data_IF_824008779476
#
_entry.id   IF_824008779476
#
_cell.length_a   1.000
_cell.length_b   1.000
_cell.length_c   1.000
_cell.angle_alpha   90.00
_cell.angle_beta   90.00
_cell.angle_gamma   90.00
#
_symmetry.space_group_name_H-M   'P 1'
#
loop_
_entity.id
_entity.type
_entity.pdbx_description
1 polymer ?
#
# COMPACT_ATOMS: atom_id res chain seq x y z
N UNK A 1 -3.88 19.79 9.23
CA UNK A 1 -4.09 18.26 9.87
C UNK A 1 -3.76 18.16 8.28
N UNK A 2 -4.97 19.12 7.03
CA UNK A 2 -4.45 18.84 5.59
C UNK A 2 -3.21 19.66 5.53
N UNK A 3 -2.59 20.83 5.90
CA UNK A 3 -1.01 21.01 5.32
C UNK A 3 -0.17 19.96 5.43
N UNK A 4 -0.33 19.52 6.67
CA UNK A 4 0.68 18.12 7.22
C UNK A 4 0.79 17.12 6.17
N UNK A 5 -0.50 17.19 5.28
CA UNK A 5 -0.75 15.69 4.55
C UNK A 5 -0.16 16.03 2.90
N UNK A 6 -0.37 17.27 2.51
CA UNK A 6 -0.28 18.11 1.05
C UNK A 6 1.76 17.37 0.68
N UNK A 7 2.50 17.45 1.30
CA UNK A 7 4.10 17.05 1.72
C UNK A 7 3.72 15.55 1.41
N UNK A 8 3.28 14.98 2.04
CA UNK A 8 3.27 13.57 1.71
C UNK A 8 2.48 12.82 0.47
N UNK A 9 1.09 13.44 0.32
CA UNK A 9 0.78 13.07 -1.01
C UNK A 9 1.64 13.11 -2.19
N UNK A 10 2.36 14.13 -2.05
CA UNK A 10 3.27 14.39 -3.32
C UNK A 10 4.23 13.43 -3.49
N UNK A 11 4.94 12.72 -2.50
CA UNK A 11 5.76 11.45 -2.50
C UNK A 11 5.08 10.19 -2.57
N UNK A 12 3.92 10.03 -1.69
CA UNK A 12 3.04 8.76 -1.74
C UNK A 12 2.23 8.83 -3.03
N UNK A 13 2.16 9.46 -4.27
CA UNK A 13 1.64 9.36 -5.28
C UNK A 13 2.44 8.62 -6.16
N UNK A 14 3.78 9.12 -6.18
CA UNK A 14 4.94 8.14 -7.09
C UNK A 14 5.09 6.59 -6.79
N UNK A 15 4.72 6.25 -5.82
CA UNK A 15 4.59 4.51 -5.23
C UNK A 15 3.90 4.07 -5.82
N UNK A 16 3.20 4.64 -6.77
CA UNK A 16 2.08 3.63 -7.88
C UNK A 16 1.36 2.77 -6.87
N UNK A 17 0.81 3.09 -5.47
CA UNK A 17 0.48 2.49 -4.63
C UNK A 17 0.98 1.32 -3.84
N UNK A 18 2.37 0.84 -3.97
CA UNK A 18 2.84 -0.51 -3.49
C UNK A 18 3.61 -0.09 -2.37
N UNK A 19 3.41 -0.94 -1.50
CA UNK A 19 4.04 -1.43 -0.24
C UNK A 19 4.38 -2.36 0.13
N UNK A 20 5.20 -2.46 1.19
CA UNK A 20 6.09 -3.85 1.84
C UNK A 20 5.39 -4.17 2.83
N UNK A 21 4.73 -4.90 3.25
CA UNK A 21 4.30 -5.35 4.46
C UNK A 21 5.05 -6.64 5.38
N UNK A 22 5.72 -6.47 6.49
CA UNK A 22 6.22 -7.59 7.08
C UNK A 22 5.90 -7.54 8.18
N UNK A 23 3.97 -8.05 8.13
CA UNK A 23 3.33 -8.20 9.10
C UNK A 23 2.04 -9.08 8.30
N UNK A 24 2.19 -10.13 8.62
CA UNK A 24 0.92 -10.78 7.87
C UNK A 24 -0.17 -10.75 9.37
N UNK A 25 -0.74 -9.99 9.61
CA UNK A 25 -1.55 -10.35 10.69
C UNK A 25 -2.67 -11.40 10.87
N UNK A 26 -2.85 -11.43 9.78
CA UNK A 26 -4.37 -12.22 9.13
C UNK A 26 -3.42 -14.30 9.74
N UNK A 27 -2.01 -14.54 9.64
CA UNK A 27 -1.41 -15.08 9.80
C UNK A 27 -1.21 -15.22 11.19
N UNK A 28 -0.42 -13.99 11.53
CA UNK A 28 0.48 -14.17 12.74
C UNK A 28 0.05 -13.11 13.48
N UNK A 29 -1.12 -12.79 13.74
CA UNK A 29 -1.65 -11.82 14.91
C UNK A 29 -0.94 -11.84 16.24
N UNK A 30 -0.46 -12.04 16.82
CA UNK A 30 0.40 -12.09 17.95
C UNK A 30 1.51 -11.73 18.13
N UNK A 31 2.79 -11.58 16.67
CA UNK A 31 3.81 -10.82 16.94
C UNK A 31 4.08 -9.93 15.42
N UNK A 32 4.77 -9.12 15.33
CA UNK A 32 5.16 -8.75 14.38
C UNK A 32 6.00 -9.18 13.36
N UNK A 33 5.38 -10.35 12.74
CA UNK A 33 6.82 -11.42 12.14
C UNK A 33 6.09 -11.81 10.53
N UNK A 34 7.13 -11.86 9.59
CA UNK A 34 6.63 -12.13 8.32
C UNK A 34 7.77 -12.38 7.44
N UNK A 35 7.80 -12.48 6.34
CA UNK A 35 8.75 -11.86 5.40
C UNK A 35 7.86 -11.07 4.60
N UNK A 36 9.29 -10.22 3.80
CA UNK A 36 8.50 -8.89 3.05
C UNK A 36 7.34 -9.69 2.30
N UNK A 37 6.16 -9.14 2.44
CA UNK A 37 5.12 -9.34 1.48
C UNK A 37 4.69 -8.10 0.76
N UNK A 38 5.15 -8.03 -1.56
CA UNK A 38 4.64 -6.85 -2.07
C UNK A 38 2.96 -7.01 -1.73
N UNK A 39 2.29 -5.37 -1.61
CA UNK A 39 1.24 -5.23 -1.51
C UNK A 39 0.70 -4.06 -2.45
N UNK A 40 -0.42 -4.34 -3.29
CA UNK A 40 -1.04 -2.51 -3.74
C UNK A 40 -2.09 -2.63 -3.70
N UNK A 41 -1.43 -1.22 -3.51
CA UNK A 41 -3.37 -0.12 -2.92
C UNK A 41 -3.83 0.32 -4.48
N UNK A 42 -5.42 0.11 -4.22
CA UNK A 42 -6.09 0.28 -4.66
C UNK A 42 -5.72 1.89 -6.27
N UNK A 43 -5.37 1.77 -6.92
CA UNK A 43 -5.48 3.18 -7.98
C UNK A 43 -6.39 3.86 -8.54
N UNK A 44 -7.81 3.09 -9.27
CA UNK A 44 -8.23 3.36 -9.76
C UNK A 44 -9.96 3.51 -8.91
N UNK A 45 -11.10 4.41 -9.34
CA UNK A 45 -12.52 4.38 -8.57
C UNK A 45 -12.91 3.02 -8.66
N UNK A 46 -12.56 2.57 -9.77
CA UNK A 46 -13.33 1.10 -10.15
C UNK A 46 -13.20 -0.02 -9.55
N UNK A 47 -12.43 0.22 -8.74
CA UNK A 47 -11.61 -1.05 -7.87
C UNK A 47 -12.39 -0.83 -6.28
N UNK A 48 -12.86 0.02 -6.65
CA UNK A 48 -13.73 0.59 -5.09
C UNK A 48 -15.04 0.41 -5.25
N UNK A 49 -15.58 0.38 -6.42
CA UNK A 49 -17.26 0.45 -6.62
C UNK A 49 -18.07 -0.08 -5.69
N UNK A 50 -17.92 -1.31 -4.98
CA UNK A 50 -18.77 -2.03 -4.34
C UNK A 50 -19.37 -1.39 -3.14
N UNK A 51 -20.71 -1.36 -2.98
CA UNK A 51 -21.85 -0.98 -2.17
C UNK A 51 -21.14 -1.27 -0.27
N UNK A 52 -20.51 -2.14 -0.36
CA UNK A 52 -19.97 -2.58 1.13
C UNK A 52 -18.75 -1.50 1.33
N UNK A 53 -17.64 -0.90 0.27
CA UNK A 53 -16.92 -0.16 0.65
C UNK A 53 -17.33 1.74 0.57
N UNK A 54 -18.38 1.67 0.26
CA UNK A 54 -19.00 3.01 0.17
C UNK A 54 -19.33 3.65 1.31
N UNK A 55 -20.93 2.43 1.92
CA UNK A 55 -20.32 1.75 3.25
C UNK A 55 -19.47 2.65 4.58
N UNK A 56 -18.62 1.37 4.08
CA UNK A 56 -17.30 1.55 5.09
C UNK A 56 -16.95 3.26 5.60
N UNK A 57 -16.53 3.83 4.00
CA UNK A 57 -16.29 4.42 3.62
C UNK A 57 -17.03 6.19 4.51
N UNK A 58 -18.48 6.27 4.47
CA UNK A 58 -19.41 6.53 4.59
C UNK A 58 -19.49 6.76 6.39
N UNK A 59 -19.66 5.42 7.24
CA UNK A 59 -19.13 5.15 8.29
C UNK A 59 -17.73 5.90 8.70
N UNK A 60 -16.46 5.59 8.29
CA UNK A 60 -15.53 6.25 8.89
C UNK A 60 -15.63 7.74 8.71
N UNK A 61 -16.48 8.65 7.36
CA UNK A 61 -16.46 9.96 7.85
C UNK A 61 -17.29 10.53 8.86
N UNK A 62 -18.60 9.82 9.14
CA UNK A 62 -19.36 10.38 10.13
C UNK A 62 -18.36 10.21 11.50
N UNK A 63 -17.64 9.00 11.97
CA UNK A 63 -17.14 8.74 13.24
C UNK A 63 -15.59 9.53 13.41
N UNK A 64 -14.99 9.84 12.33
CA UNK A 64 -14.16 10.73 12.00
C UNK A 64 -14.18 12.25 11.72
N UNK A 65 -15.67 12.55 11.51
CA UNK A 65 -15.93 13.87 11.44
C UNK A 65 -15.85 14.84 10.08
N UNK A 66 -15.00 13.81 9.03
CA UNK A 66 -14.42 13.82 7.71
C UNK A 66 -15.48 14.05 6.53
N UNK A 67 -15.00 14.32 5.59
CA UNK A 67 -15.61 14.39 4.49
C UNK A 67 -14.75 13.50 3.31
N UNK A 68 -14.83 12.55 2.49
CA UNK A 68 -14.01 11.95 1.35
C UNK A 68 -13.92 12.80 0.65
N UNK A 69 -15.12 13.44 0.12
CA UNK A 69 -15.39 14.08 -1.33
C UNK A 69 -14.66 15.65 -1.38
N UNK A 70 -14.61 16.42 0.05
CA UNK A 70 -13.92 17.84 0.67
C UNK A 70 -12.24 17.14 0.43
N UNK A 71 -12.08 15.70 0.66
CA UNK A 71 -10.90 16.03 1.02
C UNK A 71 -10.16 15.44 -0.88
N UNK A 72 -10.99 14.35 -1.69
CA UNK A 72 -10.75 14.37 -2.70
C UNK A 72 -10.63 15.96 -4.11
N UNK A 73 -11.62 16.72 -3.31
CA UNK A 73 -11.38 17.73 -3.69
C UNK A 73 -10.15 18.81 -3.72
N UNK A 74 -9.80 18.60 -2.77
CA UNK A 74 -8.54 19.28 -1.49
C UNK A 74 -7.16 18.96 -2.51
N UNK A 75 -7.12 17.47 -2.81
CA UNK A 75 -6.28 16.57 -3.19
C UNK A 75 -5.96 17.03 -4.90
N UNK A 76 -7.29 17.11 -5.64
CA UNK A 76 -6.91 17.56 -6.75
C UNK A 76 -6.71 18.73 -7.53
N UNK A 77 -6.90 19.80 -6.19
CA UNK A 77 -6.27 21.18 -6.52
C UNK A 77 -4.35 21.46 -6.39
N UNK A 78 -4.46 20.14 -5.72
CA UNK A 78 -2.66 20.25 -5.50
C UNK A 78 -1.70 19.40 -5.98
N UNK A 79 -2.47 18.49 -6.44
CA UNK A 79 -1.57 17.28 -6.58
C UNK A 79 -1.14 17.17 -8.43
N UNK A 80 -0.07 17.67 -8.52
CA UNK A 80 0.60 17.40 -10.38
C UNK A 80 -0.25 16.85 -11.01
N UNK A 81 -1.45 16.94 -12.19
CA UNK A 81 -1.89 16.11 -13.29
C UNK A 81 -0.88 15.87 -14.57
N UNK A 82 0.53 16.06 -13.80
CA UNK A 82 1.45 15.22 -14.72
C UNK A 82 1.07 13.54 -15.42
N UNK A 83 1.48 13.50 -16.19
CA UNK A 83 1.29 11.65 -16.94
C UNK A 83 2.40 11.59 -16.60
N UNK A 84 2.80 11.13 -14.99
CA UNK A 84 3.52 10.39 -14.33
C UNK A 84 3.11 9.00 -14.46
N UNK A 85 4.20 8.10 -14.91
CA UNK A 85 3.85 6.84 -15.16
C UNK A 85 4.71 6.09 -14.03
N UNK A 86 4.47 5.01 -14.01
CA UNK A 86 5.48 4.16 -12.98
C UNK A 86 6.85 3.65 -14.26
N UNK A 87 7.59 3.08 -13.84
CA UNK A 87 8.51 2.62 -14.48
C UNK A 87 7.78 1.11 -14.82
N UNK A 88 8.66 0.70 -16.23
CA UNK A 88 8.67 0.10 -17.20
C UNK A 88 8.26 -0.95 -16.22
N UNK A 89 7.20 -2.38 -15.90
CA UNK A 89 7.27 -3.34 -15.34
C UNK A 89 6.65 -3.21 -14.21
N UNK A 90 6.77 -1.75 -13.25
CA UNK A 90 6.05 -1.43 -12.19
C UNK A 90 4.30 -1.99 -12.01
N UNK A 91 4.01 -2.08 -13.21
CA UNK A 91 2.47 -2.97 -13.41
C UNK A 91 2.30 -4.80 -13.53
N UNK A 92 3.51 -5.33 -13.08
CA UNK A 92 3.81 -6.50 -13.91
C UNK A 92 2.73 -7.39 -13.27
N UNK A 93 2.32 -6.96 -12.11
CA UNK A 93 1.63 -8.30 -11.08
C UNK A 93 0.06 -7.82 -12.19
N UNK A 94 -0.49 -6.48 -12.27
CA UNK A 94 -1.93 -6.57 -13.40
C UNK A 94 -1.80 -7.15 -14.55
N UNK A 95 -0.42 -6.84 -15.12
CA UNK A 95 -0.42 -7.12 -16.77
C UNK A 95 -0.54 -8.85 -16.90
N UNK A 96 0.34 -9.40 -15.75
CA UNK A 96 1.06 -10.94 -15.74
C UNK A 96 0.08 -12.12 -15.16
N UNK A 97 -0.55 -11.20 -14.25
CA UNK A 97 -1.00 -12.43 -12.98
C UNK A 97 -0.39 -12.81 -12.17
N UNK A 98 0.83 -12.46 -11.87
CA UNK A 98 2.14 -12.95 -11.10
C UNK A 98 2.71 -12.06 -10.73
N UNK A 99 2.89 -12.98 -9.39
CA UNK A 99 3.91 -11.80 -8.72
C UNK A 99 4.44 -12.45 -8.10
N UNK A 100 5.92 -11.95 -7.30
CA UNK A 100 6.80 -12.75 -6.26
C UNK A 100 6.84 -12.77 -5.25
N UNK A 101 6.69 -13.81 -4.57
CA UNK A 101 6.43 -14.01 -2.65
C UNK A 101 7.59 -14.68 -2.47
N UNK A 102 7.85 -14.17 -1.26
CA UNK A 102 8.88 -13.64 -0.08
C UNK A 102 8.44 -15.28 1.11
N UNK A 103 9.13 -16.23 1.54
CA UNK A 103 8.63 -17.09 1.99
C UNK A 103 9.50 -17.06 3.25
N UNK A 104 9.49 -17.03 4.19
CA UNK A 104 10.21 -17.56 5.38
C UNK A 104 10.43 -19.01 5.65
N UNK A 105 12.06 -19.50 5.74
CA UNK A 105 12.04 -21.18 5.85
C UNK A 105 13.31 -21.37 6.73
N UNK A 106 12.83 -21.86 7.57
CA UNK A 106 13.94 -22.64 8.91
C UNK A 106 14.73 -22.97 8.05
N UNK A 107 16.28 -22.92 8.49
CA UNK A 107 17.48 -23.08 8.04
C UNK A 107 18.91 -23.99 9.13
N UNK A 108 18.99 -24.65 8.47
CA UNK A 108 20.19 -24.84 9.56
C UNK A 108 21.27 -23.96 10.03
N UNK A 109 22.18 -23.27 10.56
CA UNK A 109 22.78 -22.25 10.26
C UNK A 109 24.04 -22.91 10.35
N UNK A 110 24.90 -22.68 9.63
CA UNK A 110 25.62 -23.86 8.99
C UNK A 110 27.04 -22.89 9.92
N UNK A 111 27.90 -23.24 11.24
CA UNK A 111 28.84 -22.42 12.34
C UNK A 111 29.82 -22.50 11.31
N UNK A 112 30.45 -21.90 10.78
CA UNK A 112 31.32 -21.47 9.92
C UNK A 112 33.11 -21.07 11.30
N UNK A 113 33.10 -22.05 11.96
CA UNK A 113 34.85 -21.94 12.92
C UNK A 113 35.19 -21.80 12.26
N UNK A 114 36.01 -20.63 11.79
CA UNK A 114 37.21 -20.85 11.15
C UNK A 114 38.17 -20.70 12.31
N UNK A 115 38.59 -21.79 12.77
CA UNK A 115 40.21 -22.06 13.70
C UNK A 115 41.61 -21.07 13.25
N UNK A 116 41.92 -19.95 14.17
CA UNK A 116 43.03 -19.15 13.76
C UNK A 116 44.48 -20.33 13.93
#
# INVERSE_FOLDING_TARGET
MDAAEQPAMLELRKTYGKTIHTWAFDEHPDLPLGPPQLMMSWTNESECDADEFRAAIAERDEELGVSTEAKRQLRDGYIPKDNWEPAAGADYPSHSGKSVVLQSVEVDVKTVIKSL
#
